data_IF_434867116264
#
_entry.id   IF_434867116264
#
_cell.length_a   1.000
_cell.length_b   1.000
_cell.length_c   1.000
_cell.angle_alpha   90.00
_cell.angle_beta   90.00
_cell.angle_gamma   90.00
#
_symmetry.space_group_name_H-M   'P 1'
#
loop_
_entity.id
_entity.type
_entity.pdbx_description
1 polymer ?
#
# COMPACT_ATOMS: atom_id res chain seq x y z
N UNK A 1 -2.32 11.15 -5.99
CA UNK A 1 -3.29 10.06 -6.73
C UNK A 1 -4.31 9.09 -5.76
N UNK A 2 -5.41 8.74 -5.69
CA UNK A 2 -6.02 7.75 -4.42
C UNK A 2 -6.90 6.94 -5.66
N UNK A 3 -6.93 5.61 -5.23
CA UNK A 3 -7.72 4.61 -5.42
C UNK A 3 -9.06 4.27 -4.84
N UNK A 4 -10.12 3.76 -5.06
CA UNK A 4 -11.03 3.54 -4.56
C UNK A 4 -10.88 2.94 -3.18
N UNK A 5 -10.00 2.05 -2.78
CA UNK A 5 -9.78 1.20 -1.94
C UNK A 5 -10.56 2.18 -0.60
N UNK A 6 -9.70 3.39 -0.17
CA UNK A 6 -10.06 4.06 0.77
C UNK A 6 -9.85 5.60 0.40
N UNK A 7 -10.39 6.32 -0.08
CA UNK A 7 -10.86 7.33 -0.88
C UNK A 7 -11.16 8.26 0.47
N UNK A 8 -11.83 8.00 1.78
CA UNK A 8 -11.38 9.05 2.81
C UNK A 8 -10.19 9.21 3.49
N UNK A 9 -9.02 8.24 3.42
CA UNK A 9 -7.55 8.19 3.88
C UNK A 9 -7.03 9.15 2.82
N UNK A 10 -7.05 8.64 1.50
CA UNK A 10 -6.15 9.59 0.35
C UNK A 10 -6.86 11.21 0.84
N UNK A 11 -7.97 11.65 0.78
CA UNK A 11 -8.23 12.97 0.97
C UNK A 11 -7.62 13.73 2.78
N UNK A 12 -7.47 12.70 3.26
CA UNK A 12 -7.42 13.20 4.66
C UNK A 12 -5.84 13.05 4.70
N UNK A 13 -5.03 12.17 3.99
CA UNK A 13 -3.38 12.15 3.48
C UNK A 13 -2.87 13.77 2.55
N UNK A 14 -3.79 13.99 1.55
CA UNK A 14 -3.68 15.30 0.95
C UNK A 14 -4.01 16.73 1.52
N UNK A 15 -4.46 16.58 2.57
CA UNK A 15 -5.18 17.43 3.25
C UNK A 15 -3.78 17.82 4.86
N UNK A 16 -3.60 16.57 5.28
CA UNK A 16 -1.97 16.98 6.17
C UNK A 16 -1.12 17.40 5.55
N UNK A 17 -1.07 16.91 3.96
CA UNK A 17 0.16 17.67 3.61
C UNK A 17 -0.13 18.50 3.09
N UNK A 18 -0.98 19.59 2.72
CA UNK A 18 -1.62 21.04 2.77
C UNK A 18 -1.32 20.58 0.72
N UNK A 19 -1.36 19.62 -0.24
CA UNK A 19 -1.96 19.30 -1.29
C UNK A 19 -3.17 19.20 -2.03
N UNK A 20 -2.89 19.24 -3.21
CA UNK A 20 -4.41 18.52 -4.20
C UNK A 20 -4.64 17.04 -4.30
N UNK A 21 -5.56 16.37 -4.11
CA UNK A 21 -5.30 15.20 -4.46
C UNK A 21 -5.31 15.04 -6.59
N UNK A 22 -4.60 14.57 -6.72
CA UNK A 22 -4.45 14.63 -8.84
C UNK A 22 -5.90 13.98 -9.11
N UNK A 23 -6.21 14.75 -9.93
CA UNK A 23 -7.97 14.11 -10.80
C UNK A 23 -7.54 12.91 -11.75
N UNK A 24 -8.18 11.58 -11.29
CA UNK A 24 -8.15 10.73 -11.63
C UNK A 24 -9.72 9.90 -11.97
N UNK A 25 -10.43 9.43 -12.90
CA UNK A 25 -11.57 8.95 -13.04
C UNK A 25 -11.63 7.43 -13.12
N UNK A 26 -11.59 6.57 -12.01
CA UNK A 26 -11.32 5.02 -11.46
C UNK A 26 -12.51 4.35 -11.51
N UNK A 27 -13.38 4.30 -12.37
CA UNK A 27 -14.52 2.99 -12.84
C UNK A 27 -14.53 1.62 -13.45
N UNK A 28 -15.50 1.34 -13.50
CA UNK A 28 -15.87 -0.04 -14.18
C UNK A 28 -17.12 0.00 -15.23
N UNK A 29 -16.87 -0.60 -15.95
CA UNK A 29 -17.66 -1.56 -16.83
C UNK A 29 -18.51 -2.65 -16.43
N UNK A 30 -19.21 -3.09 -17.22
CA UNK A 30 -20.50 -3.55 -16.59
C UNK A 30 -20.13 -4.62 -16.42
N UNK A 31 -19.14 -5.34 -17.06
CA UNK A 31 -18.67 -6.66 -16.43
C UNK A 31 -17.69 -7.09 -15.59
N UNK A 32 -17.36 -5.53 -14.73
CA UNK A 32 -16.38 -5.63 -13.73
C UNK A 32 -15.17 -5.16 -14.05
N UNK A 33 -14.68 -4.87 -15.42
CA UNK A 33 -13.35 -4.34 -15.87
C UNK A 33 -13.06 -3.44 -15.41
N UNK A 34 -12.14 -2.33 -15.18
CA UNK A 34 -11.78 -1.94 -14.49
C UNK A 34 -11.42 -0.50 -15.41
N UNK A 35 -11.91 0.94 -15.53
CA UNK A 35 -11.00 1.97 -16.47
C UNK A 35 -10.42 2.74 -15.63
N UNK A 36 -9.78 2.97 -15.93
CA UNK A 36 -9.16 4.37 -15.37
C UNK A 36 -8.27 5.54 -16.52
N UNK A 37 -8.38 6.60 -15.76
CA UNK A 37 -8.38 7.93 -16.93
C UNK A 37 -7.38 8.85 -15.91
N UNK A 38 -6.31 9.45 -16.07
CA UNK A 38 -5.67 10.51 -15.90
C UNK A 38 -6.18 11.97 -15.96
N UNK A 39 -6.49 12.35 -15.71
CA UNK A 39 -7.33 13.81 -15.50
C UNK A 39 -6.32 14.97 -15.67
N UNK A 40 -4.94 14.85 -15.51
CA UNK A 40 -4.03 15.98 -15.76
C UNK A 40 -3.04 15.48 -16.22
N UNK A 41 -2.39 16.80 -16.48
CA UNK A 41 -0.51 16.21 -17.42
C UNK A 41 0.33 16.22 -16.21
N UNK A 42 0.57 15.04 -16.04
CA UNK A 42 1.72 14.20 -15.38
C UNK A 42 2.89 13.78 -15.78
N UNK A 43 3.17 14.17 -17.09
CA UNK A 43 4.51 14.78 -17.80
C UNK A 43 6.27 15.01 -16.74
N UNK A 44 6.77 14.10 -15.93
CA UNK A 44 7.86 14.18 -15.82
C UNK A 44 7.81 14.58 -14.18
N UNK A 45 6.40 14.08 -14.03
CA UNK A 45 6.17 14.51 -12.62
C UNK A 45 6.22 13.37 -11.90
N UNK A 46 6.57 13.55 -10.29
CA UNK A 46 6.88 12.55 -9.84
C UNK A 46 5.26 12.29 -8.55
N UNK A 47 4.88 11.13 -8.98
CA UNK A 47 3.45 10.75 -8.82
C UNK A 47 3.46 9.60 -7.71
N UNK A 48 2.71 10.10 -6.50
CA UNK A 48 2.42 9.35 -5.78
C UNK A 48 1.12 8.51 -5.73
N UNK A 49 0.60 7.44 -5.99
CA UNK A 49 -0.69 6.52 -6.00
C UNK A 49 -0.76 5.91 -4.62
N UNK A 50 -1.80 6.21 -4.11
CA UNK A 50 -2.84 5.58 -2.70
C UNK A 50 -3.80 4.71 -3.47
N UNK A 51 -3.18 3.20 -2.86
CA UNK A 51 -3.92 2.24 -2.94
C UNK A 51 -3.70 1.15 -1.86
N UNK A 52 -4.72 1.04 -0.95
CA UNK A 52 -4.72 0.14 -0.04
C UNK A 52 -5.06 -1.45 -0.89
N UNK A 53 -4.65 -2.42 -0.67
CA UNK A 53 -4.70 -3.86 -1.14
C UNK A 53 -5.65 -4.66 -0.30
N UNK A 54 -5.94 -4.40 1.05
CA UNK A 54 -7.28 -4.88 1.72
C UNK A 54 -8.26 -5.42 0.69
N UNK A 55 -9.65 -6.16 1.85
CA UNK A 55 -10.52 -6.64 0.83
C UNK A 55 -11.10 -5.80 0.27
N UNK A 56 -11.68 -5.88 -1.21
CA UNK A 56 -11.59 -6.59 -2.31
C UNK A 56 -9.93 -7.05 -2.43
N UNK A 57 -9.04 -8.05 -2.49
CA UNK A 57 -7.76 -8.09 -2.24
C UNK A 57 -7.76 -7.97 -4.38
N UNK A 58 -8.21 -8.78 -4.58
CA UNK A 58 -7.76 -9.06 -5.92
C UNK A 58 -8.35 -7.71 -7.35
N UNK A 59 -9.41 -7.22 -6.64
CA UNK A 59 -9.48 -6.00 -7.25
C UNK A 59 -9.02 -4.97 -7.05
N UNK A 60 -8.65 -4.55 -5.62
CA UNK A 60 -7.82 -3.40 -5.26
C UNK A 60 -6.18 -3.19 -6.07
N UNK A 61 -5.79 -4.51 -6.16
CA UNK A 61 -4.73 -5.23 -6.27
C UNK A 61 -4.34 -4.75 -8.26
N UNK A 62 -5.92 -4.91 -8.81
CA UNK A 62 -5.83 -4.70 -10.15
C UNK A 62 -6.22 -3.53 -10.55
N UNK A 63 -6.47 -2.56 -9.43
CA UNK A 63 -6.83 -1.22 -10.01
C UNK A 63 -5.31 -0.12 -9.82
N UNK A 64 -4.90 -0.90 -8.76
CA UNK A 64 -3.58 -0.19 -8.46
C UNK A 64 -3.00 -0.28 -9.58
N UNK A 65 -2.37 -1.58 -10.48
CA UNK A 65 -1.64 -1.85 -11.51
C UNK A 65 -1.92 -0.97 -12.32
N UNK A 66 -3.14 -1.03 -13.36
CA UNK A 66 -3.90 -0.08 -14.18
C UNK A 66 -3.51 1.23 -14.09
N UNK A 67 -3.60 2.11 -12.49
CA UNK A 67 -3.57 3.34 -12.62
C UNK A 67 -2.00 3.70 -12.70
N UNK A 68 -1.44 2.64 -12.15
CA UNK A 68 0.71 2.88 -12.33
C UNK A 68 0.24 2.65 -13.71
N UNK A 69 0.16 1.81 -14.84
CA UNK A 69 0.25 1.71 -15.85
C UNK A 69 -0.24 3.06 -16.87
N UNK A 70 -0.90 3.59 -16.45
CA UNK A 70 -1.69 5.15 -16.77
C UNK A 70 -0.82 5.93 -16.72
N UNK A 71 -0.53 6.06 -15.43
CA UNK A 71 0.84 6.86 -15.50
C UNK A 71 1.87 6.62 -15.59
N UNK A 72 2.62 5.70 -15.79
CA UNK A 72 3.34 4.80 -16.72
C UNK A 72 3.13 5.57 -18.35
N UNK A 73 2.33 4.99 -18.82
CA UNK A 73 2.05 5.67 -19.92
C UNK A 73 1.67 7.04 -20.49
N UNK A 74 1.26 8.04 -19.53
CA UNK A 74 1.36 9.57 -19.37
C UNK A 74 2.78 10.32 -18.91
N UNK A 75 3.78 9.35 -19.30
CA UNK A 75 5.09 9.37 -18.66
C UNK A 75 5.53 10.31 -17.75
N UNK A 76 4.60 9.48 -16.46
CA UNK A 76 5.07 9.96 -15.11
C UNK A 76 6.67 9.97 -14.90
N UNK A 77 7.33 11.10 -14.28
CA UNK A 77 8.84 11.29 -14.09
C UNK A 77 9.16 9.79 -13.04
N UNK A 78 8.11 9.50 -11.72
CA UNK A 78 7.94 8.62 -11.10
C UNK A 78 7.17 8.34 -10.58
N UNK A 79 7.07 6.93 -10.31
CA UNK A 79 5.11 6.20 -9.68
C UNK A 79 5.77 5.74 -8.27
N UNK A 80 5.32 6.47 -6.86
CA UNK A 80 5.37 5.56 -6.37
C UNK A 80 4.23 5.09 -5.04
N UNK A 81 4.05 3.68 -4.94
CA UNK A 81 2.94 2.89 -4.83
C UNK A 81 2.72 2.91 -2.90
N UNK A 82 2.10 3.86 -2.55
CA UNK A 82 1.70 4.23 -1.33
C UNK A 82 0.46 2.84 -0.92
N UNK A 83 0.74 1.87 -0.40
CA UNK A 83 0.50 0.80 0.11
C UNK A 83 0.12 0.80 1.69
N UNK A 84 -0.97 1.06 2.25
CA UNK A 84 -1.63 1.45 4.18
C UNK A 84 -1.60 -0.23 4.11
N UNK A 85 -1.75 -0.69 3.20
CA UNK A 85 -1.70 -2.35 3.48
C UNK A 85 -1.47 -3.41 2.50
N UNK A 86 -0.29 -3.81 2.57
CA UNK A 86 0.29 -4.82 1.37
C UNK A 86 -0.47 -6.31 1.15
N UNK A 87 -1.53 -6.37 0.44
CA UNK A 87 -2.30 -7.29 0.18
C UNK A 87 -1.12 -8.39 -0.43
N UNK A 88 -1.46 -9.99 0.36
CA UNK A 88 -0.94 -11.49 -0.54
C UNK A 88 0.52 -11.47 0.65
N UNK A 89 0.28 -10.99 1.41
CA UNK A 89 1.84 -10.52 2.31
C UNK A 89 1.87 -11.92 3.00
N UNK A 90 1.05 -12.69 3.45
CA UNK A 90 1.09 -13.92 4.60
C UNK A 90 1.70 -14.83 3.40
N UNK A 91 2.06 -14.60 2.07
CA UNK A 91 2.44 -15.88 1.29
C UNK A 91 3.78 -15.62 0.68
N UNK A 92 4.34 -15.20 1.85
CA UNK A 92 5.65 -14.57 1.58
C UNK A 92 7.16 -15.73 1.67
N UNK A 93 7.09 -17.36 1.48
CA UNK A 93 7.49 -18.36 1.60
C UNK A 93 6.32 -19.55 1.24
N UNK A 94 7.33 -20.48 0.71
CA UNK A 94 6.78 -22.24 0.24
C UNK A 94 5.91 -22.97 1.82
N UNK A 95 5.26 -22.75 2.51
CA UNK A 95 5.14 -23.66 3.89
C UNK A 95 4.73 -25.05 3.22
N UNK A 96 4.29 -25.21 1.79
CA UNK A 96 4.40 -27.09 1.43
C UNK A 96 4.59 -26.86 0.02
N UNK A 97 5.11 -28.19 -0.69
CA UNK A 97 5.31 -28.10 -1.82
C UNK A 97 4.16 -27.65 -2.53
N UNK A 98 4.36 -27.10 -3.78
CA UNK A 98 3.66 -26.53 -5.15
C UNK A 98 3.03 -25.75 -4.62
N UNK A 99 3.01 -24.89 -3.40
CA UNK A 99 2.05 -23.48 -3.15
C UNK A 99 3.33 -22.57 -4.16
N UNK A 100 2.62 -21.09 -4.33
CA UNK A 100 3.11 -19.72 -4.91
C UNK A 100 4.27 -19.01 -3.42
N UNK A 101 4.59 -18.20 -3.81
CA UNK A 101 4.66 -17.37 -2.76
C UNK A 101 4.08 -16.01 -3.88
N UNK A 102 2.93 -16.05 -3.06
CA UNK A 102 2.32 -14.67 -3.79
C UNK A 102 2.84 -13.32 -3.02
N UNK A 103 3.53 -12.92 -2.47
CA UNK A 103 3.86 -11.40 -1.91
C UNK A 103 4.62 -11.48 -2.91
N UNK A 104 5.71 -12.62 -3.59
CA UNK A 104 7.02 -12.21 -4.67
C UNK A 104 6.15 -11.73 -5.95
N UNK A 105 5.10 -12.50 -6.56
CA UNK A 105 4.18 -12.47 -7.35
C UNK A 105 3.78 -11.33 -7.61
N UNK A 106 3.04 -10.19 -6.63
CA UNK A 106 2.45 -8.97 -6.15
C UNK A 106 4.01 -7.85 -6.47
N UNK A 107 5.01 -8.34 -5.55
CA UNK A 107 6.35 -7.74 -6.03
C UNK A 107 6.82 -7.38 -7.87
N UNK A 108 6.88 -8.29 -8.02
CA UNK A 108 7.19 -8.30 -9.76
C UNK A 108 5.87 -7.71 -10.38
N UNK A 109 4.70 -7.89 -10.00
CA UNK A 109 3.54 -7.32 -10.79
C UNK A 109 3.99 -5.29 -11.05
N UNK A 110 3.54 -5.37 -9.76
CA UNK A 110 4.14 -4.03 -9.20
C UNK A 110 5.09 -3.48 -9.79
N UNK A 111 6.56 -3.93 -10.24
CA UNK A 111 7.50 -3.20 -10.84
C UNK A 111 7.61 -3.44 -12.33
N UNK A 112 6.40 -4.70 -12.79
CA UNK A 112 6.74 -4.82 -14.06
C UNK A 112 5.49 -3.44 -14.80
N UNK A 113 4.29 -3.25 -14.17
CA UNK A 113 3.40 -1.79 -14.33
C UNK A 113 3.95 -0.73 -13.86
N UNK A 114 5.36 -0.51 -13.55
CA UNK A 114 5.56 0.89 -13.23
C UNK A 114 5.96 1.66 -12.03
N UNK A 115 5.78 0.71 -11.19
CA UNK A 115 6.42 1.46 -9.65
C UNK A 115 7.67 1.79 -9.66
N UNK A 116 7.92 3.24 -9.64
CA UNK A 116 9.55 2.99 -9.27
C UNK A 116 9.98 2.89 -7.83
N UNK A 117 8.81 2.77 -7.07
CA UNK A 117 9.26 2.95 -4.97
C UNK A 117 7.99 2.36 -4.76
N UNK A 118 8.06 1.69 -3.52
CA UNK A 118 7.07 1.24 -3.07
C UNK A 118 7.17 1.78 -1.32
N UNK A 119 6.07 2.16 -1.13
CA UNK A 119 5.80 2.56 0.55
C UNK A 119 4.57 1.37 1.35
N UNK A 120 4.97 0.78 1.76
CA UNK A 120 3.66 0.31 3.04
C UNK A 120 3.81 0.11 4.59
N UNK A 121 3.04 0.29 5.63
CA UNK A 121 2.43 -0.11 6.32
C UNK A 121 2.65 -1.37 7.05
N UNK A 122 3.36 -1.94 8.08
CA UNK A 122 3.50 -2.97 8.79
C UNK A 122 3.32 -4.22 8.24
N UNK A 123 4.18 -4.53 7.05
CA UNK A 123 4.12 -5.42 6.88
C UNK A 123 4.17 -6.79 7.19
N UNK A 124 3.61 -8.08 6.98
CA UNK A 124 3.51 -9.65 7.62
C UNK A 124 4.76 -9.73 7.67
N UNK A 125 5.59 -9.99 7.40
CA UNK A 125 7.58 -10.11 7.55
C UNK A 125 8.09 -9.23 7.02
N UNK A 126 9.30 -8.62 7.64
CA UNK A 126 9.90 -7.79 7.18
C UNK A 126 11.06 -7.69 5.72
N UNK A 127 10.96 -9.02 5.53
CA UNK A 127 11.97 -9.67 4.38
C UNK A 127 10.98 -9.54 3.34
N UNK A 128 10.12 -9.22 3.11
CA UNK A 128 9.18 -8.96 2.30
C UNK A 128 9.92 -7.93 1.46
N UNK A 129 10.04 -7.07 1.73
CA UNK A 129 11.27 -6.13 1.03
C UNK A 129 12.38 -6.30 0.26
N UNK A 130 13.20 -7.17 0.20
CA UNK A 130 13.61 -7.98 -0.37
C UNK A 130 13.50 -8.83 -1.47
N UNK A 131 12.13 -8.87 -1.75
CA UNK A 131 11.30 -9.15 -2.75
C UNK A 131 11.11 -8.06 -4.29
N UNK A 132 11.62 -6.92 -3.92
CA UNK A 132 11.08 -6.06 -4.57
C UNK A 132 13.00 -5.42 -5.21
N UNK A 133 13.29 -5.45 -6.69
CA UNK A 133 14.42 -4.79 -7.29
C UNK A 133 14.17 -3.37 -7.54
N UNK A 134 12.85 -2.21 -6.45
CA UNK A 134 12.93 -1.17 -6.24
C UNK A 134 13.08 -0.41 -4.98
N UNK A 135 13.49 0.57 -5.01
CA UNK A 135 13.19 1.06 -3.34
C UNK A 135 11.78 0.96 -2.87
N UNK A 136 12.05 -0.06 -1.40
CA UNK A 136 10.92 0.17 -0.43
C UNK A 136 10.77 0.87 0.66
N UNK A 137 10.03 1.65 1.32
CA UNK A 137 10.00 1.84 2.23
C UNK A 137 8.92 1.16 3.44
N UNK A 138 9.38 0.52 4.44
CA UNK A 138 8.86 -0.42 5.37
C UNK A 138 8.24 0.96 6.53
N UNK A 139 7.24 1.53 6.63
CA UNK A 139 6.89 2.14 7.45
C UNK A 139 6.03 1.36 9.00
N UNK A 140 6.03 1.70 9.91
CA UNK A 140 5.62 1.15 11.03
C UNK A 140 4.39 1.94 11.70
N UNK A 141 3.28 1.46 12.08
CA UNK A 141 1.92 1.86 13.18
C UNK A 141 2.53 2.31 14.38
N UNK A 142 3.28 1.57 14.69
CA UNK A 142 3.99 1.60 16.74
C UNK A 142 3.61 3.30 16.94
N UNK A 143 3.78 4.11 15.48
CA UNK A 143 3.86 5.54 16.27
C UNK A 143 2.90 6.10 16.62
N UNK A 144 1.51 5.58 15.87
CA UNK A 144 0.02 5.88 15.69
C UNK A 144 -0.48 5.27 17.01
N UNK A 145 -0.06 3.88 17.41
CA UNK A 145 -1.06 3.36 18.31
C UNK A 145 -0.24 4.00 19.70
N UNK A 146 1.42 4.42 19.88
CA UNK A 146 1.93 5.31 20.72
C UNK A 146 1.22 6.39 21.57
N UNK A 147 0.59 6.83 20.48
CA UNK A 147 0.03 8.33 20.78
C UNK A 147 -1.35 8.52 21.03
N UNK A 148 -2.11 7.00 20.81
CA UNK A 148 -3.32 7.20 21.10
C UNK A 148 -3.39 6.52 22.27
N UNK A 149 -2.37 5.69 23.25
CA UNK A 149 -2.28 4.89 23.85
C UNK A 149 -1.93 6.13 25.30
N UNK A 150 -0.99 7.35 24.58
CA UNK A 150 -0.37 8.08 25.87
C UNK A 150 -1.98 9.41 25.69
N UNK A 151 -3.04 9.42 24.59
CA UNK A 151 -3.93 10.50 24.69
C UNK A 151 -5.07 9.60 25.86
N UNK A 152 -5.01 8.28 25.63
CA UNK A 152 -5.97 7.14 26.54
C UNK A 152 -5.43 7.15 27.93
N UNK A 153 -4.57 8.14 28.52
CA UNK A 153 -3.98 8.22 29.65
C UNK A 153 -3.07 6.52 29.91
N UNK A 154 -2.75 6.04 29.25
CA UNK A 154 -2.11 4.73 29.08
C UNK A 154 -0.69 4.61 29.66
N UNK A 155 -0.36 4.78 30.72
CA UNK A 155 1.33 5.00 30.75
C UNK A 155 1.84 3.75 32.24
N UNK A 156 3.13 3.75 31.40
CA UNK A 156 3.91 3.16 32.89
C UNK A 156 3.58 1.86 32.84
N UNK A 157 3.90 1.76 34.38
CA UNK A 157 4.19 -0.18 34.70
C UNK A 157 3.05 -0.70 34.69
N UNK A 158 1.26 -0.42 34.87
CA UNK A 158 0.28 -0.39 35.26
C UNK A 158 -0.24 -0.91 33.59
N UNK A 159 0.17 -0.86 32.69
CA UNK A 159 -0.03 -0.98 31.22
C UNK A 159 1.00 -2.31 30.86
N UNK A 160 -0.39 -3.15 30.23
CA UNK A 160 0.50 -4.91 29.69
C UNK A 160 -0.35 -4.62 28.18
N UNK A 161 1.20 -4.75 27.23
CA UNK A 161 0.36 -5.10 26.18
C UNK A 161 0.68 -6.08 25.53
N UNK A 162 0.03 -6.89 24.86
CA UNK A 162 -0.78 -8.34 24.48
C UNK A 162 -0.83 -8.31 23.35
N UNK A 163 -0.05 -9.22 22.85
CA UNK A 163 0.06 -10.00 21.40
C UNK A 163 -0.39 -10.95 21.23
N UNK A 164 -1.29 -11.12 20.13
CA UNK A 164 -2.58 -12.18 19.86
C UNK A 164 -1.42 -13.38 19.54
N UNK A 165 -0.74 -13.35 18.91
CA UNK A 165 0.44 -14.43 18.32
C UNK A 165 1.70 -13.89 18.50
N UNK A 166 2.75 -15.49 18.37
CA UNK A 166 3.99 -15.00 18.26
C UNK A 166 4.42 -13.96 16.90
N UNK A 167 3.55 -13.82 16.05
CA UNK A 167 4.16 -12.97 14.92
C UNK A 167 3.99 -11.40 15.39
N UNK A 168 3.50 -11.49 16.24
CA UNK A 168 2.78 -9.55 16.57
C UNK A 168 3.83 -9.11 18.14
N UNK A 169 4.29 -10.46 18.68
CA UNK A 169 5.04 -9.69 19.80
C UNK A 169 6.38 -8.39 19.31
N UNK A 170 7.13 -8.74 17.96
CA UNK A 170 8.28 -7.67 17.73
C UNK A 170 7.49 -6.15 17.47
N UNK A 171 6.19 -6.39 17.55
CA UNK A 171 5.07 -4.97 17.21
C UNK A 171 4.52 -4.69 18.75
N UNK A 172 4.85 -5.24 19.52
CA UNK A 172 4.26 -5.46 21.16
C UNK A 172 5.31 -4.90 21.78
N UNK A 173 6.77 -5.04 21.79
CA UNK A 173 7.77 -4.33 22.41
C UNK A 173 8.14 -3.07 22.06
#
# INVERSE_FOLDING_TARGET
FGGNSNAPLSQELCEQLGIVQGRARVERFSDGEIFVEIGENVRGVNCFLMQSTCSPPNRNLMELLIMIDALKRASAGSIVALMPYFGYARQDRKVKPRTPISAKLVADLLTAAGATRVLAVDLHAGQIQGFFNIPFDHLYATPVFRDVLKLAGLRGSDVVIVSPDAGGVERAR
#
